data_IF_767848105256
#
_entry.id   IF_767848105256
#
_cell.length_a   1.000
_cell.length_b   1.000
_cell.length_c   1.000
_cell.angle_alpha   90.00
_cell.angle_beta   90.00
_cell.angle_gamma   90.00
#
_symmetry.space_group_name_H-M   'P 1'
#
loop_
_entity.id
_entity.type
_entity.pdbx_description
1 polymer ?
#
# COMPACT_ATOMS: atom_id res chain seq x y z
N UNK A 1 25.65 -14.74 -18.27
CA UNK A 1 26.62 -14.64 -17.02
C UNK A 1 25.93 -13.75 -15.90
N UNK A 2 25.26 -14.75 -15.40
CA UNK A 2 24.52 -14.05 -13.56
C UNK A 2 25.39 -13.81 -12.91
N UNK A 3 26.28 -12.75 -12.01
CA UNK A 3 27.05 -12.27 -11.37
C UNK A 3 26.94 -13.16 -9.89
N UNK A 4 27.46 -14.23 -9.35
CA UNK A 4 27.45 -14.79 -7.86
C UNK A 4 27.31 -13.57 -7.03
N UNK A 5 26.01 -13.92 -5.79
CA UNK A 5 25.93 -13.25 -4.93
C UNK A 5 27.36 -12.89 -3.94
N UNK A 6 27.27 -11.83 -3.58
CA UNK A 6 28.78 -11.72 -2.64
C UNK A 6 28.07 -12.39 -1.33
N UNK A 7 29.45 -12.99 -0.33
CA UNK A 7 29.44 -13.38 1.19
C UNK A 7 29.01 -12.14 1.72
N UNK A 8 27.98 -12.77 2.27
CA UNK A 8 27.27 -11.88 4.02
C UNK A 8 28.31 -11.23 4.43
N UNK A 9 28.23 -9.81 4.43
CA UNK A 9 28.40 -8.94 5.70
C UNK A 9 27.53 -8.69 6.78
N UNK A 10 27.70 -8.64 7.78
CA UNK A 10 26.85 -8.79 9.29
C UNK A 10 25.98 -7.38 8.62
N UNK A 11 24.71 -7.51 8.32
CA UNK A 11 23.49 -6.63 8.17
C UNK A 11 23.81 -5.42 9.37
N UNK A 12 23.94 -4.37 9.37
CA UNK A 12 23.89 -3.67 10.60
C UNK A 12 22.39 -3.69 11.11
N UNK A 13 21.75 -3.78 12.31
CA UNK A 13 20.53 -3.98 12.26
C UNK A 13 19.55 -3.25 11.62
N UNK A 14 19.15 -4.07 11.00
CA UNK A 14 17.36 -3.15 10.50
C UNK A 14 16.76 -2.13 11.51
N UNK A 15 16.79 -0.75 10.97
CA UNK A 15 16.07 -0.07 12.02
C UNK A 15 14.86 -0.94 11.96
N UNK A 16 13.67 -1.33 13.39
CA UNK A 16 12.65 -2.14 13.20
C UNK A 16 11.52 -1.38 12.38
N UNK A 17 11.41 -1.67 11.17
CA UNK A 17 10.04 -1.27 10.37
C UNK A 17 8.66 -1.21 11.12
N UNK A 18 9.07 -2.32 11.99
CA UNK A 18 7.37 -2.52 13.03
C UNK A 18 7.02 -1.69 13.74
N UNK A 19 8.28 -1.37 14.56
CA UNK A 19 8.40 -0.45 15.66
C UNK A 19 7.93 1.27 14.88
N UNK A 20 8.50 1.53 13.97
CA UNK A 20 8.37 2.78 13.26
C UNK A 20 6.68 3.29 12.36
N UNK A 21 6.27 2.06 12.18
CA UNK A 21 5.11 1.66 11.42
C UNK A 21 4.07 1.95 12.78
N UNK A 22 4.08 1.79 13.83
CA UNK A 22 3.53 1.47 15.22
C UNK A 22 3.60 3.13 15.45
N UNK A 23 4.70 3.21 15.54
CA UNK A 23 4.51 4.66 16.25
C UNK A 23 3.94 5.67 15.13
N UNK A 24 4.29 5.90 13.86
CA UNK A 24 3.55 6.69 13.06
C UNK A 24 1.99 6.22 12.89
N UNK A 25 1.62 5.10 13.44
CA UNK A 25 0.31 4.83 13.81
C UNK A 25 -0.09 5.55 14.53
N UNK A 26 -0.07 5.41 15.74
CA UNK A 26 -0.06 5.87 16.97
C UNK A 26 -0.07 7.42 17.32
N UNK A 27 1.14 7.91 16.37
CA UNK A 27 0.95 9.56 16.55
C UNK A 27 -0.14 9.86 15.94
N UNK A 28 -1.00 9.22 14.33
CA UNK A 28 -1.56 9.92 13.64
C UNK A 28 -3.19 9.60 14.53
N UNK A 29 -3.05 8.57 15.21
CA UNK A 29 -3.97 8.45 16.24
C UNK A 29 -4.08 9.48 17.08
N UNK A 30 -3.76 9.50 17.82
CA UNK A 30 -2.80 10.90 19.14
C UNK A 30 -3.59 11.98 18.67
N UNK A 31 -2.89 12.14 17.12
CA UNK A 31 -3.09 13.63 16.30
C UNK A 31 -4.86 13.91 16.47
N UNK A 32 -5.20 12.98 15.81
CA UNK A 32 -6.39 12.80 15.37
C UNK A 32 -7.71 12.73 16.71
N UNK A 33 -7.51 12.13 17.91
CA UNK A 33 -7.34 12.57 19.06
C UNK A 33 -8.20 13.83 19.34
N UNK A 34 -7.62 14.83 18.79
CA UNK A 34 -7.76 16.34 19.10
C UNK A 34 -9.30 17.09 17.87
N UNK A 35 -9.24 15.65 17.44
CA UNK A 35 -10.52 15.69 16.70
C UNK A 35 -12.06 15.45 17.55
N UNK A 36 -11.82 15.16 18.82
CA UNK A 36 -13.05 15.06 19.67
C UNK A 36 -13.20 16.49 20.39
N UNK A 37 -12.13 17.37 20.92
CA UNK A 37 -12.07 18.62 20.97
C UNK A 37 -12.83 19.80 19.78
N UNK A 38 -13.13 19.14 19.08
CA UNK A 38 -13.81 19.99 17.48
C UNK A 38 -12.68 20.31 16.82
N UNK A 39 -11.14 20.45 16.97
CA UNK A 39 -10.04 20.63 15.91
C UNK A 39 -9.99 19.40 15.19
N UNK A 40 -9.77 19.55 14.06
CA UNK A 40 -9.24 18.86 12.44
C UNK A 40 -7.86 19.15 12.32
N UNK A 41 -6.91 18.55 12.61
CA UNK A 41 -5.57 18.82 12.83
C UNK A 41 -4.82 17.76 11.37
N UNK A 42 -5.88 16.89 11.19
CA UNK A 42 -5.06 16.47 9.75
C UNK A 42 -6.28 16.61 8.32
N UNK A 43 -6.90 18.00 8.75
CA UNK A 43 -8.13 18.80 7.68
C UNK A 43 -7.62 19.34 6.76
N UNK A 44 -6.62 19.27 6.33
CA UNK A 44 -5.31 20.18 5.18
C UNK A 44 -4.51 19.22 4.58
N UNK A 45 -5.08 17.54 5.15
CA UNK A 45 -4.14 16.18 4.21
C UNK A 45 -5.37 16.51 2.86
N UNK A 46 -4.33 15.95 1.72
CA UNK A 46 -5.13 15.80 0.30
C UNK A 46 -6.03 14.81 0.14
N UNK A 47 -7.51 14.73 -0.28
CA UNK A 47 -8.02 13.57 -0.34
C UNK A 47 -8.65 13.61 -2.54
N UNK A 48 -8.49 12.51 -2.96
CA UNK A 48 -8.17 12.73 -4.29
C UNK A 48 -10.03 12.35 -4.85
N UNK A 49 -10.74 12.32 -5.35
CA UNK A 49 -12.07 12.15 -5.68
C UNK A 49 -11.98 11.68 -7.26
N UNK A 50 -13.16 11.06 -7.66
CA UNK A 50 -13.07 10.30 -9.03
C UNK A 50 -12.99 11.96 -10.23
N UNK A 51 -12.49 12.23 -11.21
CA UNK A 51 -12.66 13.55 -12.14
C UNK A 51 -12.33 13.31 -13.60
N UNK A 52 -13.19 14.38 -14.07
CA UNK A 52 -12.80 14.29 -15.39
C UNK A 52 -11.79 15.68 -15.48
N UNK A 53 -12.14 16.80 -15.03
CA UNK A 53 -11.15 17.78 -14.88
C UNK A 53 -10.10 17.74 -13.75
N UNK A 54 -9.02 17.74 -14.08
CA UNK A 54 -8.00 17.95 -12.94
C UNK A 54 -7.80 18.74 -11.90
N UNK A 55 -8.93 19.75 -12.62
CA UNK A 55 -9.00 21.08 -10.92
C UNK A 55 -10.09 20.45 -9.91
N UNK A 56 -10.53 19.72 -10.15
CA UNK A 56 -11.39 19.18 -9.22
C UNK A 56 -11.14 17.68 -8.52
N UNK A 57 -9.93 17.16 -9.02
CA UNK A 57 -8.99 15.61 -9.06
C UNK A 57 -8.94 16.07 -7.38
N UNK A 58 -8.30 16.92 -6.57
CA UNK A 58 -8.07 16.95 -5.09
C UNK A 58 -8.98 17.99 -4.73
N UNK A 59 -8.85 17.58 -3.07
CA UNK A 59 -9.53 18.44 -2.34
C UNK A 59 -8.89 18.36 -1.18
N UNK A 60 -9.28 19.44 -0.10
CA UNK A 60 -8.58 19.51 1.40
C UNK A 60 -9.68 18.24 2.21
N UNK A 61 -9.58 17.47 3.22
CA UNK A 61 -10.27 16.59 3.75
C UNK A 61 -11.52 17.31 4.62
N UNK A 62 -11.29 18.84 4.93
CA UNK A 62 -11.80 19.80 5.79
C UNK A 62 -11.95 21.02 6.33
N UNK A 63 -10.23 21.37 5.50
CA UNK A 63 -10.38 23.17 5.33
C UNK A 63 -9.76 23.83 4.42
N UNK A 64 -10.64 24.54 4.90
CA UNK A 64 -11.28 25.58 3.48
C UNK A 64 -9.99 26.05 2.70
N UNK A 65 -9.10 25.50 2.29
CA UNK A 65 -7.59 25.48 1.70
C UNK A 65 -7.62 25.18 0.18
N UNK A 66 -6.72 26.51 -0.83
CA UNK A 66 -6.61 25.80 -2.26
C UNK A 66 -6.33 24.55 -2.63
N UNK A 67 -6.74 23.48 -3.13
CA UNK A 67 -6.33 22.21 -3.79
C UNK A 67 -4.63 22.05 -3.81
N UNK A 68 -4.20 22.88 -4.30
CA UNK A 68 -2.39 22.86 -4.18
C UNK A 68 -1.76 22.95 -2.98
N UNK A 69 -2.73 23.99 -2.54
CA UNK A 69 -1.69 23.78 -1.12
C UNK A 69 -1.76 22.56 -0.21
N UNK A 70 -3.15 21.94 0.18
CA UNK A 70 -3.32 20.65 0.39
C UNK A 70 -2.57 19.34 -0.14
N UNK A 71 -2.27 19.60 -1.89
CA UNK A 71 -1.60 18.62 -2.28
C UNK A 71 0.06 18.79 -1.43
N UNK A 72 0.25 20.29 -1.54
CA UNK A 72 1.91 20.24 -1.59
C UNK A 72 2.21 19.97 -0.03
N UNK A 73 1.31 20.39 0.99
CA UNK A 73 1.31 20.09 2.38
C UNK A 73 1.37 18.62 2.52
N UNK A 74 0.54 17.73 1.63
CA UNK A 74 0.13 16.34 2.23
C UNK A 74 1.77 15.52 1.54
N UNK A 75 2.46 16.12 0.53
CA UNK A 75 3.32 15.39 -0.26
C UNK A 75 4.80 15.75 0.59
N UNK A 76 4.56 17.17 1.69
CA UNK A 76 5.69 17.57 2.26
C UNK A 76 5.60 16.76 3.24
N UNK A 77 4.41 16.14 4.11
CA UNK A 77 4.64 15.56 5.43
C UNK A 77 5.25 14.16 4.72
N UNK A 78 4.42 13.71 3.92
CA UNK A 78 4.68 12.17 3.69
C UNK A 78 6.20 11.94 3.01
N UNK A 79 6.56 12.78 2.73
CA UNK A 79 8.53 12.99 2.03
C UNK A 79 9.34 13.48 3.29
N UNK A 80 8.52 13.71 4.37
CA UNK A 80 9.41 14.64 5.06
C UNK A 80 9.25 13.21 6.45
N UNK A 81 8.26 12.40 6.22
CA UNK A 81 8.93 11.36 7.30
C UNK A 81 9.61 10.35 6.96
N UNK A 82 9.76 9.98 5.21
CA UNK A 82 10.62 9.42 4.88
C UNK A 82 12.00 9.60 4.47
N UNK A 83 11.85 10.80 4.50
CA UNK A 83 13.13 11.48 4.44
C UNK A 83 13.78 11.52 5.92
N UNK A 84 13.40 11.77 7.15
CA UNK A 84 13.67 11.77 8.08
C UNK A 84 14.07 10.14 8.47
N UNK A 85 13.05 9.05 8.26
CA UNK A 85 13.51 7.62 7.92
C UNK A 85 15.16 7.11 7.54
N UNK A 86 15.49 7.48 5.87
CA UNK A 86 16.26 7.43 5.63
C UNK A 86 17.57 8.13 5.85
N UNK A 87 17.27 9.25 6.67
CA UNK A 87 18.32 9.82 7.55
C UNK A 87 18.90 8.93 8.74
N UNK A 88 17.38 8.72 9.25
CA UNK A 88 18.24 7.65 10.32
C UNK A 88 18.71 6.48 10.27
N UNK A 89 18.49 5.90 8.74
CA UNK A 89 19.64 4.59 8.57
C UNK A 89 20.96 5.16 7.95
N UNK A 90 20.94 6.64 7.88
CA UNK A 90 22.78 6.95 7.93
C UNK A 90 23.05 7.14 6.34
N UNK A 91 21.49 7.83 5.57
CA UNK A 91 21.75 8.01 3.85
C UNK A 91 21.88 9.37 4.19
N UNK A 92 22.55 10.12 3.07
CA UNK A 92 22.84 11.77 3.15
C UNK A 92 21.38 12.32 2.98
N UNK A 93 21.18 13.68 3.45
CA UNK A 93 19.77 14.22 3.83
C UNK A 93 19.36 14.46 2.72
N UNK A 94 19.99 15.13 1.51
CA UNK A 94 19.80 15.55 0.18
C UNK A 94 19.04 14.38 -0.81
N UNK A 95 20.03 13.38 -1.04
CA UNK A 95 19.47 12.09 -1.54
C UNK A 95 18.47 11.53 -1.14
N UNK A 96 18.40 11.55 0.66
CA UNK A 96 16.88 10.88 0.58
C UNK A 96 15.74 11.91 0.45
N UNK A 97 15.71 13.12 0.84
CA UNK A 97 15.04 13.68 0.00
C UNK A 97 14.45 13.96 -1.28
N UNK A 98 15.29 13.62 -2.18
CA UNK A 98 14.96 13.79 -3.07
C UNK A 98 14.47 12.23 -3.62
N UNK A 99 14.92 11.04 -3.23
CA UNK A 99 14.42 9.81 -3.29
C UNK A 99 13.02 9.76 -2.81
N UNK A 100 13.03 10.48 -1.86
CA UNK A 100 11.12 10.56 -1.29
C UNK A 100 10.52 11.21 -1.83
N UNK A 101 10.75 12.52 -2.38
CA UNK A 101 9.91 13.40 -2.96
C UNK A 101 9.27 12.29 -4.04
N UNK A 102 10.51 12.12 -4.97
CA UNK A 102 10.09 11.34 -5.97
C UNK A 102 9.33 10.16 -6.48
N UNK A 103 9.21 9.49 -5.17
CA UNK A 103 8.56 8.01 -4.83
C UNK A 103 7.66 8.78 -4.03
N UNK A 104 7.06 9.48 -4.08
CA UNK A 104 5.92 10.38 -3.34
C UNK A 104 4.95 10.50 -4.41
N UNK A 105 5.03 11.40 -4.93
CA UNK A 105 4.94 12.38 -6.34
C UNK A 105 4.64 10.96 -7.68
N UNK A 106 5.57 9.48 -7.61
CA UNK A 106 5.04 8.53 -8.46
C UNK A 106 3.93 7.97 -7.58
N UNK A 107 3.62 7.62 -6.91
CA UNK A 107 2.62 7.19 -5.92
C UNK A 107 1.38 8.02 -5.95
N UNK A 108 1.27 8.92 -5.79
CA UNK A 108 0.40 9.99 -5.59
C UNK A 108 -0.12 10.71 -6.97
N UNK A 109 0.97 10.47 -8.36
CA UNK A 109 0.68 10.32 -9.31
C UNK A 109 -0.14 9.16 -9.51
N UNK A 110 0.28 8.07 -9.82
CA UNK A 110 -0.13 6.87 -9.93
C UNK A 110 -1.62 7.00 -9.76
N UNK A 111 -1.96 7.08 -8.73
CA UNK A 111 -3.13 7.73 -8.05
C UNK A 111 -3.73 8.22 -8.25
N UNK A 112 -3.48 9.65 -8.60
CA UNK A 112 -4.17 10.41 -9.25
C UNK A 112 -5.03 10.21 -10.85
N UNK A 113 -4.07 9.70 -11.61
CA UNK A 113 -3.99 8.94 -12.62
C UNK A 113 -5.53 7.73 -12.43
N UNK A 114 -5.49 6.66 -11.97
CA UNK A 114 -6.31 5.71 -11.18
C UNK A 114 -7.45 6.25 -11.47
N UNK A 115 -7.73 7.31 -10.96
CA UNK A 115 -9.07 8.10 -10.58
C UNK A 115 -9.64 9.07 -11.59
N UNK A 116 -9.09 8.74 -12.57
CA UNK A 116 -9.57 9.21 -13.71
C UNK A 116 -11.05 8.79 -14.34
N UNK A 117 -11.81 9.67 -14.52
CA UNK A 117 -13.54 9.43 -14.64
C UNK A 117 -13.71 8.00 -15.51
N UNK A 118 -12.78 8.10 -16.59
CA UNK A 118 -13.52 7.23 -16.99
C UNK A 118 -13.07 6.03 -16.76
N UNK A 119 -11.82 5.71 -15.87
CA UNK A 119 -11.17 4.34 -15.50
C UNK A 119 -12.08 4.20 -14.58
N UNK A 120 -12.29 4.84 -13.74
CA UNK A 120 -12.70 4.61 -12.29
C UNK A 120 -14.18 4.86 -11.99
N UNK A 121 -15.20 5.56 -12.64
CA UNK A 121 -16.23 6.12 -12.01
C UNK A 121 -17.04 4.80 -12.33
N UNK A 122 -17.51 4.29 -11.29
CA UNK A 122 -18.87 3.17 -11.73
C UNK A 122 -19.79 3.39 -12.15
N UNK A 123 -20.81 4.80 -11.91
CA UNK A 123 -21.67 5.42 -12.34
C UNK A 123 -21.02 6.25 -13.70
N UNK A 124 -21.17 5.93 -14.90
CA UNK A 124 -20.78 7.09 -15.86
C UNK A 124 -22.01 8.25 -16.28
N UNK A 125 -23.38 7.43 -15.91
CA UNK A 125 -24.14 8.87 -16.17
C UNK A 125 -23.85 10.17 -15.02
N UNK A 126 -23.01 10.15 -13.57
CA UNK A 126 -22.74 11.30 -13.10
C UNK A 126 -21.74 12.40 -13.88
N UNK A 127 -21.01 11.60 -14.97
CA UNK A 127 -19.86 12.63 -15.50
C UNK A 127 -20.84 12.90 -16.80
N UNK A 128 -21.74 12.43 -17.31
CA UNK A 128 -22.01 12.18 -18.85
C UNK A 128 -20.69 11.82 -20.13
N UNK A 129 -20.26 10.50 -19.29
CA UNK A 129 -19.02 10.08 -20.25
C UNK A 129 -19.70 8.82 -20.80
N UNK A 130 -19.25 8.40 -22.33
CA UNK A 130 -19.69 7.75 -23.55
C UNK A 130 -19.44 6.42 -22.64
N UNK A 131 -18.83 6.13 -21.82
CA UNK A 131 -18.40 4.88 -21.35
C UNK A 131 -17.36 4.91 -19.85
N UNK A 132 -17.42 4.34 -19.07
CA UNK A 132 -16.25 4.15 -17.94
C UNK A 132 -16.07 2.55 -17.68
N UNK A 133 -14.75 2.23 -17.22
CA UNK A 133 -14.30 0.57 -17.06
C UNK A 133 -14.74 0.46 -15.45
N UNK A 134 -15.04 0.91 -14.89
CA UNK A 134 -15.49 0.80 -13.50
C UNK A 134 -14.72 0.22 -12.78
N UNK A 135 -13.28 0.74 -13.06
CA UNK A 135 -12.38 0.03 -11.99
C UNK A 135 -12.15 0.80 -10.26
N UNK A 136 -13.41 1.44 -10.21
CA UNK A 136 -12.79 2.63 -9.16
C UNK A 136 -11.69 3.21 -8.78
N UNK A 137 -11.38 3.78 -7.95
CA UNK A 137 -10.02 3.90 -7.18
C UNK A 137 -8.57 3.09 -7.61
N UNK A 138 -8.96 1.40 -7.66
CA UNK A 138 -8.25 0.73 -7.72
C UNK A 138 -7.18 0.32 -8.60
N UNK A 139 -7.94 1.27 -10.09
CA UNK A 139 -7.23 1.09 -10.93
C UNK A 139 -5.81 2.19 -10.90
N UNK A 140 -5.68 3.41 -9.68
CA UNK A 140 -4.44 3.61 -9.32
C UNK A 140 -3.04 2.11 -9.19
N UNK A 141 -3.50 1.29 -8.71
CA UNK A 141 -2.34 0.16 -9.05
C UNK A 141 -1.73 -0.29 -9.56
N UNK A 142 -2.68 -0.51 -10.59
CA UNK A 142 -2.27 -0.65 -11.95
C UNK A 142 -1.54 0.02 -12.64
N UNK A 143 -1.72 1.39 -12.74
CA UNK A 143 -0.98 2.74 -12.59
C UNK A 143 0.31 2.39 -12.30
N UNK A 144 0.45 2.80 -10.61
CA UNK A 144 1.86 2.05 -9.85
C UNK A 144 2.86 0.76 -10.56
N UNK A 145 2.00 -0.22 -10.40
CA UNK A 145 2.34 -0.82 -11.17
C UNK A 145 3.34 -1.03 -12.39
N UNK A 146 2.26 -0.74 -13.54
CA UNK A 146 3.14 -0.44 -15.02
C UNK A 146 4.35 0.87 -14.56
N UNK A 147 4.09 1.74 -13.95
CA UNK A 147 4.91 2.97 -13.79
C UNK A 147 6.29 1.89 -13.19
N UNK A 148 6.08 1.38 -12.18
CA UNK A 148 6.66 0.47 -11.84
C UNK A 148 7.63 0.12 -12.22
N UNK A 149 7.33 -0.29 -13.26
CA UNK A 149 7.66 -1.84 -14.32
C UNK A 149 8.79 -0.95 -15.22
N UNK A 150 8.09 -0.16 -16.11
CA UNK A 150 8.44 1.13 -16.64
C UNK A 150 9.90 1.91 -16.09
N UNK A 151 10.16 1.82 -15.15
CA UNK A 151 11.13 2.61 -14.27
C UNK A 151 12.06 1.58 -14.37
N UNK A 152 11.29 0.59 -13.82
CA UNK A 152 13.08 -0.71 -13.60
C UNK A 152 13.74 -1.26 -14.72
N UNK A 153 12.65 -1.17 -15.81
CA UNK A 153 13.35 -1.86 -17.41
C UNK A 153 14.28 -0.39 -18.21
N UNK A 154 13.57 0.72 -17.74
CA UNK A 154 13.50 1.62 -19.07
C UNK A 154 14.82 2.42 -18.40
N UNK A 155 14.66 2.59 -16.42
CA UNK A 155 15.76 3.45 -16.04
C UNK A 155 16.31 2.58 -15.01
N UNK A 156 17.07 1.65 -14.87
CA UNK A 156 17.50 0.71 -13.79
C UNK A 156 18.36 1.88 -12.53
N UNK A 157 19.11 2.70 -13.34
CA UNK A 157 19.54 3.35 -12.16
C UNK A 157 18.90 4.04 -11.11
N UNK A 158 17.93 4.82 -11.71
CA UNK A 158 17.20 5.40 -10.90
C UNK A 158 15.73 4.73 -10.24
N UNK A 159 15.74 3.53 -10.44
CA UNK A 159 14.54 2.40 -10.18
C UNK A 159 15.80 2.12 -8.94
N UNK A 160 17.45 1.63 -8.55
CA UNK A 160 17.82 1.19 -7.34
C UNK A 160 18.07 1.89 -6.29
N UNK A 161 18.14 3.97 -7.19
CA UNK A 161 18.34 4.74 -6.07
C UNK A 161 16.78 5.15 -5.05
N UNK A 162 15.88 4.91 -6.03
CA UNK A 162 14.24 5.42 -5.40
C UNK A 162 13.56 3.91 -4.09
N UNK A 163 14.47 2.78 -4.85
CA UNK A 163 14.21 1.43 -4.28
C UNK A 163 14.15 1.64 -2.64
N UNK A 164 15.00 2.88 -2.30
CA UNK A 164 15.76 2.60 -0.69
C UNK A 164 14.38 3.42 -0.09
N UNK A 165 13.84 3.95 -0.42
CA UNK A 165 12.59 5.43 -0.37
C UNK A 165 11.49 4.94 -0.59
N UNK A 166 11.29 3.42 -1.55
CA UNK A 166 9.47 2.43 -1.93
C UNK A 166 9.86 1.74 -0.67
N UNK A 167 9.26 1.95 0.39
CA UNK A 167 8.69 1.10 1.96
C UNK A 167 7.89 0.68 1.92
N UNK A 168 7.11 0.21 0.82
CA UNK A 168 5.54 -0.33 0.90
C UNK A 168 5.30 -0.82 2.25
N UNK A 169 6.00 -1.75 3.21
CA UNK A 169 5.70 -2.20 4.31
C UNK A 169 5.44 -1.09 5.48
N UNK A 170 6.02 -0.11 5.26
CA UNK A 170 5.86 1.16 6.46
C UNK A 170 4.56 1.61 6.70
N UNK A 171 3.91 1.97 5.00
CA UNK A 171 2.73 2.45 4.76
C UNK A 171 1.23 1.57 5.00
N UNK A 172 1.64 0.29 4.56
CA UNK A 172 0.72 -0.42 5.28
C UNK A 172 0.67 -1.02 6.22
N UNK A 173 1.25 -1.29 7.20
CA UNK A 173 1.42 -1.26 8.47
C UNK A 173 0.83 -0.06 9.31
N UNK A 174 1.24 1.03 8.69
CA UNK A 174 0.47 1.90 9.26
C UNK A 174 -0.75 2.05 9.20
N UNK A 175 -1.39 2.35 8.16
CA UNK A 175 -2.49 2.29 7.35
C UNK A 175 -3.24 0.93 8.85
N UNK A 176 -2.87 -0.32 8.10
CA UNK A 176 -3.19 -1.14 9.04
C UNK A 176 -3.34 -0.81 10.48
N UNK A 177 -2.42 -0.12 11.14
CA UNK A 177 -2.92 0.40 13.07
C UNK A 177 -4.37 1.34 12.75
N UNK A 178 -4.43 2.62 11.70
CA UNK A 178 -5.40 3.03 11.69
C UNK A 178 -6.75 2.50 11.08
N UNK A 179 -6.77 1.79 10.37
CA UNK A 179 -7.76 0.97 9.85
C UNK A 179 -8.54 0.19 11.19
N UNK A 180 -7.57 -0.50 12.27
CA UNK A 180 -7.81 -1.22 13.50
C UNK A 180 -8.91 -0.24 14.35
N UNK A 181 -7.87 1.12 14.55
CA UNK A 181 -8.57 1.84 15.50
C UNK A 181 -9.89 2.70 14.63
N UNK A 182 -9.55 2.89 13.78
CA UNK A 182 -11.13 3.23 13.35
C UNK A 182 -12.30 2.34 13.28
N UNK A 183 -11.43 1.03 13.28
CA UNK A 183 -12.63 0.17 13.37
C UNK A 183 -13.46 -0.48 15.03
N UNK A 184 -12.24 -0.12 16.09
CA UNK A 184 -12.61 -0.34 17.07
C UNK A 184 -13.26 1.35 17.28
N UNK A 185 -13.38 2.57 17.07
CA UNK A 185 -13.85 3.80 17.68
C UNK A 185 -15.35 3.63 17.16
N UNK A 186 -15.66 2.89 16.02
CA UNK A 186 -17.41 2.57 15.03
C UNK A 186 -17.86 1.76 16.04
N UNK A 187 -17.16 0.89 16.57
CA UNK A 187 -17.41 -0.25 17.57
C UNK A 187 -17.74 -0.05 19.02
N UNK A 188 -17.29 1.06 19.59
CA UNK A 188 -17.15 1.38 20.74
C UNK A 188 -18.68 2.24 20.98
N UNK A 189 -19.48 2.59 20.26
CA UNK A 189 -20.68 3.60 20.35
C UNK A 189 -21.88 2.20 20.42
N UNK A 190 -21.89 1.19 19.83
CA UNK A 190 -22.60 -0.19 19.84
C UNK A 190 -22.60 -1.58 20.92
N UNK A 191 -23.52 -1.54 21.59
CA UNK A 191 -23.52 -2.34 22.80
C UNK A 191 -23.33 -3.78 21.77
N UNK A 192 -22.48 -4.79 21.99
CA UNK A 192 -22.24 -6.17 21.55
C UNK A 192 -21.54 -6.31 19.98
N UNK A 193 -21.40 -5.13 19.39
CA UNK A 193 -20.63 -4.61 18.71
C UNK A 193 -19.19 -5.34 18.01
N UNK A 194 -18.46 -4.91 19.32
CA UNK A 194 -17.03 -5.46 19.68
C UNK A 194 -17.07 -6.83 19.12
N UNK A 195 -17.88 -7.68 20.42
CA UNK A 195 -17.83 -9.14 20.63
C UNK A 195 -18.43 -9.61 19.56
N UNK A 196 -19.07 -9.67 18.42
CA UNK A 196 -19.69 -9.82 17.10
C UNK A 196 -18.49 -9.41 16.25
N UNK A 197 -17.97 -8.63 15.96
CA UNK A 197 -16.86 -7.90 14.98
C UNK A 197 -15.56 -9.03 15.67
N UNK A 198 -14.98 -9.41 17.10
CA UNK A 198 -13.96 -9.94 16.97
C UNK A 198 -14.36 -11.61 16.79
N UNK A 199 -15.64 -12.02 16.86
CA UNK A 199 -15.92 -13.39 16.63
C UNK A 199 -15.68 -13.43 15.32
N UNK A 200 -16.32 -13.03 14.49
CA UNK A 200 -16.48 -12.69 13.30
C UNK A 200 -15.06 -12.32 12.80
N UNK A 201 -14.25 -11.85 13.14
CA UNK A 201 -12.74 -11.86 12.76
C UNK A 201 -11.91 -13.06 12.79
N UNK A 202 -11.98 -13.39 14.04
CA UNK A 202 -11.67 -15.28 14.66
C UNK A 202 -12.03 -15.84 13.44
N UNK A 203 -13.42 -15.88 13.39
CA UNK A 203 -13.81 -17.21 12.38
C UNK A 203 -13.04 -16.75 10.88
N UNK A 204 -12.84 -15.35 10.16
CA UNK A 204 -12.43 -15.20 8.95
C UNK A 204 -11.13 -15.30 9.28
N UNK A 205 -10.53 -15.06 9.99
CA UNK A 205 -9.00 -15.58 10.22
C UNK A 205 -8.56 -17.14 9.87
N UNK A 206 -9.74 -17.96 10.60
CA UNK A 206 -9.80 -19.26 10.63
C UNK A 206 -9.77 -20.02 9.44
N UNK A 207 -11.06 -19.36 8.77
CA UNK A 207 -11.20 -19.45 7.24
C UNK A 207 -10.60 -19.60 6.53
N UNK A 208 -9.56 -17.63 6.49
CA UNK A 208 -8.65 -17.93 5.40
C UNK A 208 -7.40 -18.71 5.77
N UNK A 209 -6.90 -19.07 6.48
CA UNK A 209 -5.93 -20.04 6.79
C UNK A 209 -6.03 -21.32 7.13
N UNK A 210 -7.34 -22.32 7.11
CA UNK A 210 -7.82 -23.51 6.88
C UNK A 210 -7.97 -24.02 5.92
N UNK A 211 -8.88 -23.04 5.34
CA UNK A 211 -9.58 -23.24 4.49
C UNK A 211 -9.37 -23.17 2.93
N UNK A 212 -9.17 -21.53 2.37
CA UNK A 212 -8.52 -20.67 1.75
C UNK A 212 -6.99 -20.94 1.47
N UNK A 213 -6.04 -21.07 2.21
CA UNK A 213 -4.77 -21.13 1.96
C UNK A 213 -4.67 -22.69 1.90
N UNK A 214 -5.38 -23.64 2.89
CA UNK A 214 -4.95 -25.15 2.00
C UNK A 214 -5.55 -25.46 0.60
N UNK A 215 -6.92 -24.94 0.55
CA UNK A 215 -7.23 -24.83 -1.08
C UNK A 215 -6.58 -24.50 -1.97
N UNK A 216 -6.11 -23.50 -1.98
CA UNK A 216 -5.15 -22.86 -3.00
C UNK A 216 -3.56 -23.16 -3.37
N UNK A 217 -3.43 -24.08 -1.86
CA UNK A 217 -2.01 -24.67 -1.90
C UNK A 217 -2.03 -26.14 -2.34
N UNK A 218 -3.17 -26.97 -2.72
CA UNK A 218 -3.47 -27.98 -2.53
C UNK A 218 -3.90 -27.65 -4.66
N UNK A 219 -4.79 -27.08 -4.48
CA UNK A 219 -4.95 -26.95 -6.52
C UNK A 219 -3.89 -26.61 -7.50
N UNK A 220 -2.82 -25.48 -6.26
CA UNK A 220 -1.53 -25.35 -6.86
C UNK A 220 -0.75 -26.23 -7.21
N UNK A 221 -0.53 -27.64 -6.44
CA UNK A 221 0.44 -28.65 -6.15
C UNK A 221 -0.05 -29.40 -7.15
N UNK A 222 -1.81 -29.60 -7.08
CA UNK A 222 -2.26 -31.37 -7.63
C UNK A 222 -2.91 -30.79 -9.53
N UNK A 223 -3.10 -29.77 -9.43
CA UNK A 223 -3.92 -29.62 -10.22
C UNK A 223 -2.90 -28.34 -11.50
N UNK A 224 -2.33 -27.74 -11.25
CA UNK A 224 -1.16 -26.70 -11.50
C UNK A 224 0.02 -27.24 -11.58
N UNK A 225 0.12 -28.22 -10.95
CA UNK A 225 1.57 -28.53 -10.69
C UNK A 225 2.66 -28.02 -10.41
N UNK A 226 2.24 -26.80 -9.63
CA UNK A 226 3.27 -25.70 -9.14
C UNK A 226 4.13 -26.35 -8.35
N UNK A 227 5.91 -25.61 -8.07
CA UNK A 227 6.94 -26.05 -7.09
C UNK A 227 6.45 -25.24 -5.89
N UNK A 228 6.67 -26.28 -4.62
CA UNK A 228 6.65 -25.35 -3.19
C UNK A 228 6.73 -23.69 -3.39
N UNK A 229 7.56 -23.45 -4.22
CA UNK A 229 8.22 -22.27 -4.10
C UNK A 229 7.38 -20.98 -4.99
N UNK A 230 6.62 -21.63 -5.52
CA UNK A 230 5.16 -20.86 -6.02
C UNK A 230 4.37 -21.10 -4.92
N UNK A 231 3.94 -22.22 -5.17
CA UNK A 231 2.60 -22.81 -4.77
C UNK A 231 2.13 -22.28 -3.52
N UNK A 232 3.54 -22.36 -2.23
CA UNK A 232 2.98 -21.67 -0.57
C UNK A 232 3.16 -19.77 -1.01
N UNK A 233 3.70 -19.19 -1.83
CA UNK A 233 3.54 -17.86 -1.90
C UNK A 233 2.11 -17.22 -2.48
N UNK A 234 1.65 -17.88 -3.06
CA UNK A 234 0.23 -17.90 -3.98
C UNK A 234 -0.63 -17.79 -3.38
N UNK A 235 -0.44 -19.16 -2.41
CA UNK A 235 -1.80 -19.69 -1.47
C UNK A 235 -2.03 -18.59 -0.30
N UNK A 236 -0.66 -17.90 0.20
CA UNK A 236 -0.50 -16.85 0.83
C UNK A 236 -1.12 -15.61 0.49
N UNK A 237 -0.72 -14.94 -0.63
CA UNK A 237 -1.35 -14.40 -1.10
C UNK A 237 -2.52 -13.96 -1.67
N UNK A 238 -3.05 -15.04 -2.34
CA UNK A 238 -4.78 -14.99 -2.49
C UNK A 238 -5.73 -15.52 -1.11
N UNK A 239 -4.85 -15.91 -0.25
CA UNK A 239 -5.51 -16.17 1.40
C UNK A 239 -5.60 -14.57 2.40
N UNK A 240 -4.22 -13.98 2.41
CA UNK A 240 -4.28 -13.26 3.60
C UNK A 240 -4.42 -11.94 2.80
N UNK A 241 -3.06 -11.50 2.07
CA UNK A 241 -2.82 -10.27 1.60
C UNK A 241 -1.74 -10.39 0.76
N UNK A 242 -2.21 -9.61 -0.63
CA UNK A 242 -1.64 -10.30 -2.24
C UNK A 242 -0.10 -9.75 -2.11
N UNK A 243 0.72 -8.96 -1.59
CA UNK A 243 2.03 -8.93 -1.53
C UNK A 243 2.66 -8.74 -0.50
N UNK A 244 2.22 -9.11 1.08
CA UNK A 244 3.23 -8.86 1.85
C UNK A 244 2.91 -10.36 2.75
N UNK A 245 1.78 -11.38 2.60
CA UNK A 245 2.05 -12.75 2.50
C UNK A 245 2.85 -13.09 1.88
N UNK A 246 2.82 -12.77 0.61
CA UNK A 246 3.59 -14.00 -0.61
C UNK A 246 4.89 -13.79 -0.38
N UNK A 247 5.31 -12.13 -0.28
CA UNK A 247 7.11 -12.29 0.23
C UNK A 247 7.06 -12.34 1.18
N UNK A 248 6.30 -12.32 2.21
CA UNK A 248 6.89 -13.27 3.55
C UNK A 248 6.88 -14.72 4.12
N UNK A 249 6.16 -15.46 2.98
CA UNK A 249 6.28 -16.75 3.10
C UNK A 249 7.03 -16.93 2.36
N UNK A 250 7.25 -16.50 0.65
CA UNK A 250 8.58 -16.49 -0.06
C UNK A 250 10.08 -16.54 0.64
N UNK A 251 10.19 -15.26 1.12
CA UNK A 251 11.39 -15.34 1.88
C UNK A 251 11.35 -16.27 3.22
N UNK A 252 10.48 -16.82 4.02
CA UNK A 252 10.24 -18.13 5.03
C UNK A 252 10.72 -19.39 4.40
N UNK A 253 10.26 -19.48 3.11
CA UNK A 253 10.61 -20.98 2.21
C UNK A 253 11.53 -20.87 1.75
N UNK A 254 12.73 -19.63 1.53
CA UNK A 254 13.76 -19.40 1.07
C UNK A 254 13.71 -19.30 -0.49
N UNK A 255 12.83 -19.21 -1.41
CA UNK A 255 11.89 -18.84 -2.35
C UNK A 255 12.92 -18.01 -3.19
N UNK A 256 13.34 -18.25 -4.65
CA UNK A 256 13.87 -17.61 -5.07
C UNK A 256 13.61 -15.80 -5.14
N UNK A 257 14.24 -15.10 -5.31
CA UNK A 257 13.21 -13.57 -5.03
C UNK A 257 12.34 -12.91 -6.12
N UNK A 258 12.73 -13.54 -7.29
CA UNK A 258 11.97 -13.25 -8.19
C UNK A 258 10.07 -13.84 -8.30
N UNK A 259 9.99 -15.22 -7.74
CA UNK A 259 8.67 -15.44 -7.73
C UNK A 259 7.89 -15.01 -6.51
N UNK A 260 8.46 -14.23 -5.14
CA UNK A 260 7.59 -13.92 -4.63
C UNK A 260 7.34 -12.42 -5.00
N UNK A 261 8.06 -11.90 -6.08
CA UNK A 261 7.56 -10.50 -6.79
C UNK A 261 6.56 -10.94 -8.04
N UNK A 262 7.10 -12.00 -8.91
CA UNK A 262 5.93 -11.92 -9.69
C UNK A 262 4.52 -12.91 -9.20
N UNK A 263 4.53 -13.02 -8.28
CA UNK A 263 3.35 -13.72 -7.74
C UNK A 263 2.90 -12.49 -7.14
N UNK A 264 2.94 -11.64 -6.35
CA UNK A 264 2.41 -10.28 -5.83
C UNK A 264 2.07 -9.60 -6.53
N UNK A 265 2.90 -9.51 -7.73
CA UNK A 265 2.35 -8.83 -9.32
C UNK A 265 1.35 -9.40 -9.84
N UNK A 266 0.98 -10.63 -9.98
CA UNK A 266 0.03 -11.09 -10.47
C UNK A 266 -1.21 -10.90 -9.31
N UNK A 267 -1.54 -11.30 -7.80
CA UNK A 267 -3.03 -10.71 -7.31
C UNK A 267 -2.75 -9.36 -7.51
N UNK A 268 -2.13 -8.58 -7.64
CA UNK A 268 -2.39 -7.15 -7.78
C UNK A 268 -3.28 -7.08 -9.28
N UNK A 269 -2.65 -7.31 -10.14
CA UNK A 269 -3.31 -7.18 -11.02
C UNK A 269 -4.92 -8.59 -10.76
N UNK A 270 -5.15 -9.38 -10.64
CA UNK A 270 -6.05 -10.15 -10.53
C UNK A 270 -7.07 -9.35 -9.45
N UNK A 271 -6.96 -8.72 -8.56
CA UNK A 271 -7.38 -8.25 -7.28
C UNK A 271 -8.00 -6.72 -7.78
N UNK A 272 -7.93 -6.43 -8.96
CA UNK A 272 -7.66 -5.23 -9.68
C UNK A 272 -9.17 -5.26 -10.51
N UNK A 273 -9.18 -6.20 -11.34
CA UNK A 273 -9.82 -6.61 -12.46
C UNK A 273 -11.18 -6.95 -11.98
N UNK A 274 -11.52 -7.58 -10.58
CA UNK A 274 -12.52 -8.49 -9.67
C UNK A 274 -13.02 -7.30 -9.11
#
# INVERSE_FOLDING_TARGET
>A
MIPMAEPNTPSRPRPNDDAWALALGLLVVGISLFGLAGYQPIGWAAKFEEWVFISKAVKPVAWNIPAWLSLAATVAAVSGILTARLIAIGRAPLAAACASIAVVFLGLGSYLLGHQACVAATDSTKFILPFSLGLTGEAGYLVALATGLALGNLFPQAARVLAGAARTELFIKTAIVLVGVSLAAKTLGQQGAASRVLLRGIAAIAEAYLLYWGLVYLLARTVFRFPREWSAPLASGISICGVSAAMATGAAIRARSGVAVLVSSLVVVFSTIE
#
